data_IF_764809924013
#
_entry.id   IF_764809924013
#
_cell.length_a   1.000
_cell.length_b   1.000
_cell.length_c   1.000
_cell.angle_alpha   90.00
_cell.angle_beta   90.00
_cell.angle_gamma   90.00
#
_symmetry.space_group_name_H-M   'P 1'
#
loop_
_entity.id
_entity.type
_entity.pdbx_description
1 polymer ?
#
# COMPACT_ATOMS: atom_id res chain seq x y z
N UNK A 1 23.02 -46.50 30.66
CA UNK A 1 22.49 -45.34 31.92
C UNK A 1 23.25 -44.32 31.50
N UNK A 2 22.49 -43.09 30.86
CA UNK A 2 22.94 -42.06 30.77
C UNK A 2 21.84 -41.19 32.25
N UNK A 3 23.26 -40.12 32.97
CA UNK A 3 22.85 -39.55 33.68
C UNK A 3 21.69 -38.20 33.76
N UNK A 4 20.66 -38.48 34.70
CA UNK A 4 19.89 -37.22 34.26
C UNK A 4 20.37 -36.09 34.66
N UNK A 5 20.12 -34.69 34.14
CA UNK A 5 20.60 -32.93 34.86
C UNK A 5 20.32 -32.75 35.29
N UNK A 6 19.87 -32.29 36.03
CA UNK A 6 18.25 -31.55 36.94
C UNK A 6 18.57 -30.31 37.05
N UNK A 7 18.07 -29.48 36.26
CA UNK A 7 18.13 -28.11 36.63
C UNK A 7 17.27 -27.63 37.45
N UNK A 8 18.05 -26.75 38.85
CA UNK A 8 16.91 -26.11 39.74
C UNK A 8 16.75 -24.87 39.15
N UNK A 9 15.36 -24.42 39.47
CA UNK A 9 15.26 -22.87 39.04
C UNK A 9 15.25 -22.71 40.20
N UNK A 10 15.86 -21.25 40.40
CA UNK A 10 15.81 -20.37 41.45
C UNK A 10 15.80 -18.68 41.12
N UNK A 11 14.94 -18.22 41.65
CA UNK A 11 15.00 -16.79 41.90
C UNK A 11 13.37 -16.05 41.67
N UNK A 12 12.69 -15.38 42.44
CA UNK A 12 12.12 -14.48 42.68
C UNK A 12 12.09 -13.23 42.31
N UNK A 13 11.92 -12.54 40.75
CA UNK A 13 12.23 -11.17 41.10
C UNK A 13 11.30 -10.45 41.67
N UNK A 14 11.33 -9.30 42.10
CA UNK A 14 10.46 -8.44 43.38
C UNK A 14 8.93 -7.85 42.12
N UNK A 15 8.13 -7.32 42.96
CA UNK A 15 7.28 -6.63 42.05
C UNK A 15 7.48 -5.28 42.17
N UNK A 16 7.58 -4.87 40.97
CA UNK A 16 7.23 -3.32 40.70
C UNK A 16 5.96 -3.03 40.42
N UNK A 17 5.40 -1.91 41.47
CA UNK A 17 4.83 -1.31 42.13
C UNK A 17 5.10 0.45 41.82
N UNK A 18 4.75 0.46 40.16
CA UNK A 18 4.43 2.01 40.03
C UNK A 18 3.77 2.78 40.22
N UNK A 19 3.47 3.46 40.87
CA UNK A 19 1.33 3.88 41.13
C UNK A 19 1.50 5.56 39.70
N UNK A 20 0.61 4.98 39.29
CA UNK A 20 0.29 6.31 38.03
C UNK A 20 -0.50 6.94 38.91
N UNK A 21 0.14 8.35 38.97
CA UNK A 21 -0.26 9.46 39.65
C UNK A 21 -1.16 10.26 38.69
N UNK A 22 -2.15 10.36 38.74
CA UNK A 22 -3.58 11.03 38.56
C UNK A 22 -3.11 12.47 38.76
N UNK A 23 -3.43 13.39 37.53
CA UNK A 23 -2.94 14.96 37.84
C UNK A 23 -4.25 15.16 37.11
N UNK A 24 -4.99 15.40 37.89
CA UNK A 24 -6.54 16.60 36.94
C UNK A 24 -5.74 17.33 35.85
N UNK A 25 -6.87 17.40 35.05
CA UNK A 25 -6.98 18.23 34.12
C UNK A 25 -7.48 19.60 34.25
N UNK A 26 -6.70 20.51 34.51
CA UNK A 26 -6.74 22.47 35.00
C UNK A 26 -7.54 22.97 33.17
N UNK A 27 -8.34 23.28 33.52
CA UNK A 27 -8.91 24.19 32.66
C UNK A 27 -8.24 25.33 32.76
N UNK A 28 -7.83 25.76 31.71
CA UNK A 28 -7.03 27.21 32.07
C UNK A 28 -7.86 28.11 30.70
N UNK A 29 -8.62 28.88 30.88
CA UNK A 29 -9.40 29.79 30.22
C UNK A 29 -8.66 30.73 30.30
N UNK A 30 -7.59 30.76 28.79
CA UNK A 30 -6.73 32.37 28.98
C UNK A 30 -7.23 32.99 27.29
N UNK A 31 -7.07 34.75 27.76
CA UNK A 31 -7.24 35.44 27.05
C UNK A 31 -7.23 35.20 25.70
N UNK A 32 -8.56 36.01 24.43
CA UNK A 32 -8.29 36.08 23.32
C UNK A 32 -6.72 37.45 22.95
N UNK A 33 -6.10 37.06 22.50
CA UNK A 33 -5.16 37.44 21.86
C UNK A 33 -4.93 37.31 20.31
N UNK A 34 -5.92 38.57 20.04
CA UNK A 34 -5.82 38.70 18.31
C UNK A 34 -5.12 38.36 17.53
N UNK A 35 -4.78 37.48 17.11
CA UNK A 35 -3.98 36.87 15.56
C UNK A 35 -4.93 37.72 14.61
N UNK A 36 -3.69 38.16 13.63
CA UNK A 36 -4.41 38.84 12.19
C UNK A 36 -4.37 37.51 11.52
N UNK A 37 -6.04 38.16 10.80
CA UNK A 37 -6.46 37.36 9.67
C UNK A 37 -5.45 37.45 8.81
N UNK A 38 -4.80 36.37 8.30
CA UNK A 38 -4.62 35.71 7.38
C UNK A 38 -5.86 35.22 6.48
N UNK A 39 -6.07 36.20 5.04
CA UNK A 39 -6.99 35.83 4.67
C UNK A 39 -6.52 34.83 3.47
N UNK A 40 -6.80 33.52 3.30
CA UNK A 40 -6.39 32.37 2.77
C UNK A 40 -7.31 33.02 1.59
N UNK A 41 -6.46 33.34 0.56
CA UNK A 41 -6.94 32.91 -0.42
C UNK A 41 -7.05 31.27 -1.35
N UNK A 42 -8.49 31.11 -0.95
CA UNK A 42 -8.78 29.85 -1.60
C UNK A 42 -8.11 29.69 -3.02
N UNK A 43 -7.03 30.29 -3.54
CA UNK A 43 -7.20 29.55 -4.72
C UNK A 43 -7.25 28.35 -4.88
N UNK A 44 -8.38 27.33 -5.10
CA UNK A 44 -8.73 25.96 -6.24
C UNK A 44 -8.12 25.88 -7.13
N UNK A 45 -7.01 25.60 -7.30
CA UNK A 45 -6.07 25.07 -8.26
C UNK A 45 -6.38 23.98 -8.66
N UNK A 46 -7.64 23.99 -9.08
CA UNK A 46 -8.09 22.37 -9.55
C UNK A 46 -6.95 22.48 -11.38
N UNK A 47 -5.56 21.72 -10.84
CA UNK A 47 -4.62 21.63 -11.60
C UNK A 47 -5.65 20.65 -12.64
N UNK A 48 -6.38 20.95 -13.14
CA UNK A 48 -6.93 20.37 -14.64
C UNK A 48 -6.05 19.71 -15.33
N UNK A 49 -5.75 18.62 -15.25
CA UNK A 49 -4.49 18.11 -16.07
C UNK A 49 -4.64 18.57 -17.52
N UNK A 50 -3.50 18.96 -18.41
CA UNK A 50 -3.84 19.88 -19.82
C UNK A 50 -4.21 18.91 -19.95
N UNK A 51 -5.33 18.52 -21.43
CA UNK A 51 -5.81 17.65 -22.12
C UNK A 51 -4.83 17.78 -23.39
N UNK A 52 -4.67 15.87 -23.28
CA UNK A 52 -3.92 15.47 -24.10
C UNK A 52 -2.28 14.75 -23.42
N UNK A 53 -2.01 14.95 -22.14
CA UNK A 53 -1.21 14.78 -21.62
C UNK A 53 -1.45 13.71 -20.33
N UNK A 54 -2.79 13.08 -19.84
CA UNK A 54 -3.56 12.17 -19.64
C UNK A 54 -2.86 10.96 -20.17
N UNK A 55 -3.00 9.78 -19.31
CA UNK A 55 -2.93 8.58 -19.97
C UNK A 55 -4.51 7.71 -20.12
N UNK A 56 -5.53 9.11 -19.84
CA UNK A 56 -6.96 8.73 -20.14
C UNK A 56 -7.39 8.04 -18.75
N UNK A 57 -9.16 6.86 -19.33
CA UNK A 57 -9.66 6.38 -18.54
C UNK A 57 -8.85 4.73 -18.51
N UNK A 58 -8.59 4.34 -17.17
CA UNK A 58 -7.66 3.02 -17.04
C UNK A 58 -8.61 1.51 -16.49
N UNK A 59 -8.04 0.61 -16.48
CA UNK A 59 -8.57 -0.31 -16.09
C UNK A 59 -7.88 -1.56 -15.23
N UNK A 60 -8.06 -1.27 -13.92
CA UNK A 60 -7.26 -2.40 -13.21
C UNK A 60 -7.56 -3.90 -13.93
N UNK A 61 -6.79 -5.01 -13.81
CA UNK A 61 -6.36 -5.62 -14.51
C UNK A 61 -6.16 -6.85 -13.12
N UNK A 62 -5.97 -8.37 -13.54
CA UNK A 62 -5.42 -9.01 -12.42
C UNK A 62 -4.31 -10.11 -13.40
N UNK A 63 -3.08 -10.42 -12.61
CA UNK A 63 -2.68 -11.89 -12.85
C UNK A 63 -2.81 -12.99 -11.83
N UNK A 64 -3.18 -13.78 -12.25
CA UNK A 64 -3.02 -15.13 -11.33
C UNK A 64 -2.22 -16.02 -12.05
N UNK A 65 -1.37 -16.67 -10.20
CA UNK A 65 -0.21 -17.43 -10.30
C UNK A 65 -0.74 -19.03 -9.97
N UNK A 66 -0.31 -19.70 -10.49
CA UNK A 66 -0.75 -21.03 -9.62
C UNK A 66 -0.26 -21.98 -9.23
N UNK A 67 1.33 -21.21 -9.48
CA UNK A 67 2.11 -21.96 -8.72
C UNK A 67 2.29 -21.38 -7.22
N UNK A 68 2.84 -22.08 -6.81
CA UNK A 68 3.05 -22.00 -4.99
C UNK A 68 4.28 -20.97 -5.32
N UNK A 69 3.70 -19.96 -4.09
CA UNK A 69 5.16 -18.91 -3.81
C UNK A 69 5.83 -19.39 -2.09
N UNK A 70 6.23 -19.55 -2.19
CA UNK A 70 7.63 -19.56 -1.13
C UNK A 70 8.05 -18.01 -0.30
N UNK A 71 7.29 -18.02 1.06
CA UNK A 71 7.94 -16.92 1.47
C UNK A 71 8.70 -16.93 2.45
N UNK A 72 9.67 -15.93 2.67
CA UNK A 72 10.70 -16.10 3.68
C UNK A 72 10.41 -16.23 4.88
N UNK A 73 9.06 -15.90 5.51
CA UNK A 73 8.33 -16.41 7.03
C UNK A 73 8.88 -18.19 7.28
N UNK A 74 8.91 -18.79 5.95
CA UNK A 74 8.98 -20.20 5.97
C UNK A 74 7.58 -20.51 5.43
N UNK A 75 6.25 -19.74 5.42
CA UNK A 75 5.27 -20.47 4.53
C UNK A 75 5.31 -20.05 2.97
N UNK A 76 4.05 -21.14 2.60
CA UNK A 76 3.90 -21.20 1.29
C UNK A 76 2.60 -20.57 0.80
N UNK A 77 2.07 -19.70 0.05
CA UNK A 77 0.81 -19.38 -0.75
C UNK A 77 0.66 -20.17 -1.89
N UNK A 78 -0.32 -21.36 -1.83
CA UNK A 78 -0.87 -22.20 -2.68
C UNK A 78 -0.80 -20.94 -4.39
N UNK A 79 -1.35 -20.45 -4.44
CA UNK A 79 -1.89 -19.85 -5.53
C UNK A 79 -1.89 -18.14 -4.91
N UNK A 80 -1.71 -17.20 -6.05
CA UNK A 80 -1.84 -15.70 -5.67
C UNK A 80 -2.81 -14.82 -7.01
N UNK A 81 -2.83 -13.79 -6.48
CA UNK A 81 -3.35 -13.23 -7.60
C UNK A 81 -2.92 -11.93 -7.34
N UNK A 82 -2.09 -10.75 -8.71
CA UNK A 82 -1.57 -9.54 -8.17
C UNK A 82 -2.93 -8.33 -8.98
N UNK A 83 -3.52 -7.90 -8.59
CA UNK A 83 -3.83 -6.46 -9.17
C UNK A 83 -2.70 -5.38 -9.76
N UNK A 84 -3.12 -5.12 -11.01
CA UNK A 84 -2.00 -4.06 -12.15
C UNK A 84 -2.64 -3.74 -12.97
N UNK A 85 -2.27 -1.77 -13.39
CA UNK A 85 -2.64 -1.38 -14.69
C UNK A 85 -1.42 -1.32 -15.28
N UNK A 86 -1.16 -1.08 -16.27
CA UNK A 86 -0.55 -1.00 -17.65
C UNK A 86 -0.34 0.23 -18.04
N UNK A 87 0.51 1.20 -19.03
CA UNK A 87 0.35 2.48 -19.36
C UNK A 87 1.11 2.46 -20.66
N UNK A 88 1.08 3.21 -21.85
CA UNK A 88 1.66 3.01 -23.18
C UNK A 88 1.90 1.34 -23.58
N UNK A 89 2.79 1.45 -24.43
CA UNK A 89 2.82 -0.11 -25.10
C UNK A 89 3.80 -1.00 -25.30
N UNK A 90 3.60 -1.99 -24.85
CA UNK A 90 5.01 -2.32 -24.60
C UNK A 90 5.70 -3.26 -26.41
N UNK A 91 7.07 -2.43 -26.70
CA UNK A 91 7.88 -3.27 -27.64
C UNK A 91 7.74 -4.55 -27.84
N UNK A 92 8.17 -4.85 -29.19
CA UNK A 92 8.30 -6.50 -29.80
C UNK A 92 9.24 -6.98 -28.81
N UNK A 93 10.54 -6.49 -28.75
CA UNK A 93 11.55 -7.29 -27.81
C UNK A 93 11.37 -7.04 -26.49
N UNK A 94 10.43 -6.46 -26.21
CA UNK A 94 10.02 -6.22 -24.79
C UNK A 94 11.38 -4.98 -23.89
N UNK A 95 11.84 -4.49 -24.67
CA UNK A 95 12.86 -3.27 -24.24
C UNK A 95 12.59 -2.15 -23.34
N UNK A 96 11.21 -2.01 -23.57
CA UNK A 96 10.97 -0.56 -23.32
C UNK A 96 10.34 -0.66 -21.43
N UNK A 97 9.70 -1.53 -21.04
CA UNK A 97 9.41 -1.68 -19.68
C UNK A 97 9.83 -1.63 -18.58
N UNK A 98 8.62 -0.90 -18.12
CA UNK A 98 8.79 -0.03 -16.72
C UNK A 98 8.13 -0.58 -14.92
N UNK A 99 8.86 -1.09 -14.67
CA UNK A 99 8.05 -1.28 -13.06
C UNK A 99 7.26 -0.25 -12.21
N UNK A 100 7.10 0.46 -11.57
CA UNK A 100 6.60 1.33 -10.29
C UNK A 100 5.85 0.83 -9.28
N UNK A 101 6.94 0.64 -8.32
CA UNK A 101 6.91 0.09 -6.93
C UNK A 101 5.92 1.36 -6.43
N UNK A 102 4.95 1.14 -5.65
CA UNK A 102 4.28 1.64 -4.56
C UNK A 102 4.63 1.76 -3.33
N UNK A 103 4.31 2.91 -2.48
CA UNK A 103 4.72 3.08 -1.27
C UNK A 103 3.41 2.47 -0.31
N UNK A 104 3.65 2.34 0.90
CA UNK A 104 2.88 1.06 1.69
C UNK A 104 1.08 1.58 1.48
N UNK A 105 0.77 3.37 1.36
CA UNK A 105 -0.65 4.26 1.63
C UNK A 105 -0.84 4.35 0.54
N UNK A 106 -0.32 3.72 -0.80
CA UNK A 106 -0.46 3.97 -2.05
C UNK A 106 -1.25 2.30 -3.14
N UNK A 107 -1.10 2.11 -4.57
CA UNK A 107 -2.06 1.09 -4.98
C UNK A 107 -1.29 1.09 -6.48
N UNK A 108 -1.76 0.17 -7.03
CA UNK A 108 -1.58 0.18 -8.39
C UNK A 108 -2.08 1.37 -9.71
N UNK A 109 -2.92 1.87 -8.97
CA UNK A 109 -3.62 3.30 -9.32
C UNK A 109 -2.21 4.29 -9.61
N UNK A 110 -1.49 4.47 -11.03
CA UNK A 110 -0.76 4.68 -10.64
C UNK A 110 -0.81 6.12 -11.26
N UNK A 111 -1.27 6.37 -12.56
CA UNK A 111 -2.00 7.05 -13.37
C UNK A 111 -3.23 7.18 -14.02
N UNK A 112 -4.16 8.17 -14.57
CA UNK A 112 -5.07 8.13 -15.35
C UNK A 112 -6.41 8.39 -14.48
N UNK A 113 -7.10 8.13 -14.58
CA UNK A 113 -8.98 7.52 -14.05
C UNK A 113 -9.44 6.68 -14.47
N UNK A 114 -10.35 6.01 -13.13
CA UNK A 114 -11.69 5.36 -14.01
C UNK A 114 -12.94 5.64 -14.37
N UNK A 115 -13.00 4.95 -15.60
CA UNK A 115 -14.91 5.33 -16.03
C UNK A 115 -15.48 5.71 -14.66
N UNK A 116 -16.18 6.61 -15.00
CA UNK A 116 -17.24 7.28 -14.08
C UNK A 116 -16.34 7.71 -12.67
N UNK A 117 -15.35 7.41 -12.48
CA UNK A 117 -14.90 8.20 -10.96
C UNK A 117 -13.78 9.12 -11.43
N UNK A 118 -13.72 10.32 -12.02
CA UNK A 118 -13.09 11.33 -12.59
C UNK A 118 -12.30 11.88 -11.69
N UNK A 119 -12.79 12.38 -10.32
CA UNK A 119 -11.69 12.62 -9.21
C UNK A 119 -10.97 11.73 -8.98
N UNK A 120 -11.22 10.15 -9.10
CA UNK A 120 -10.28 9.24 -8.67
C UNK A 120 -8.75 9.00 -9.76
N UNK A 121 -8.04 9.94 -9.65
CA UNK A 121 -6.52 9.79 -10.18
C UNK A 121 -5.35 9.59 -9.85
N UNK A 122 -4.77 8.85 -10.69
CA UNK A 122 -3.91 8.01 -10.28
C UNK A 122 -2.92 8.61 -9.50
N UNK A 123 -1.96 8.01 -8.40
CA UNK A 123 -1.64 8.87 -7.13
C UNK A 123 0.06 9.51 -7.91
N UNK A 124 0.65 9.00 -8.98
CA UNK A 124 1.32 9.84 -9.55
C UNK A 124 1.35 9.68 -11.19
N UNK A 125 -0.07 10.71 -11.08
CA UNK A 125 -0.69 10.78 -12.57
C UNK A 125 0.21 12.64 -12.95
N UNK A 126 1.21 12.89 -12.18
CA UNK A 126 1.72 14.16 -12.51
C UNK A 126 3.19 13.40 -13.20
N UNK A 127 3.57 12.52 -12.83
CA UNK A 127 4.97 11.98 -13.50
C UNK A 127 4.51 11.29 -15.25
N UNK A 128 3.38 10.50 -14.78
CA UNK A 128 3.25 8.86 -15.90
C UNK A 128 2.05 9.57 -16.89
N UNK A 129 2.70 9.73 -17.81
CA UNK A 129 1.84 9.92 -19.25
C UNK A 129 2.34 10.52 -20.16
N UNK A 130 1.93 10.67 -21.17
CA UNK A 130 2.58 11.65 -22.66
C UNK A 130 3.35 12.44 -22.18
N UNK A 131 4.86 12.50 -22.74
CA UNK A 131 5.61 13.61 -22.64
C UNK A 131 6.02 14.20 -21.09
N UNK A 132 4.86 13.32 -20.16
CA UNK A 132 5.89 13.72 -19.11
C UNK A 132 6.80 12.97 -18.53
N UNK A 133 7.71 12.87 -17.22
CA UNK A 133 9.14 12.21 -16.99
C UNK A 133 8.93 10.66 -17.38
N UNK A 134 8.25 9.66 -17.19
CA UNK A 134 7.49 8.74 -17.37
C UNK A 134 6.80 8.93 -18.80
N UNK A 135 7.31 9.49 -19.50
CA UNK A 135 6.42 8.84 -21.05
C UNK A 135 6.11 7.98 -21.49
N UNK A 136 4.74 7.94 -21.44
CA UNK A 136 4.18 6.44 -21.82
C UNK A 136 4.12 6.43 -23.73
N UNK A 137 4.42 7.42 -24.27
CA UNK A 137 4.52 7.40 -25.95
C UNK A 137 5.88 6.53 -25.98
N UNK A 138 7.07 5.93 -25.30
CA UNK A 138 8.39 6.13 -24.93
C UNK A 138 8.24 4.55 -24.60
N UNK A 139 7.96 4.45 -23.26
CA UNK A 139 7.62 3.51 -22.08
C UNK A 139 6.34 2.86 -21.87
N UNK A 140 6.40 1.73 -21.78
CA UNK A 140 5.42 0.37 -20.94
C UNK A 140 5.35 0.36 -19.69
N UNK A 141 4.47 1.13 -19.05
CA UNK A 141 4.89 1.24 -17.30
C UNK A 141 3.50 0.33 -16.59
N UNK A 142 4.38 -0.54 -15.58
CA UNK A 142 3.34 -1.37 -14.89
C UNK A 142 3.31 -0.87 -13.62
N UNK A 143 2.41 -0.56 -13.15
CA UNK A 143 2.08 -0.29 -11.89
C UNK A 143 1.70 -1.62 -11.25
N UNK A 144 2.17 -2.31 -10.12
CA UNK A 144 1.28 -3.43 -9.79
C UNK A 144 1.21 -3.32 -8.28
N UNK A 145 -0.43 -3.74 -7.63
CA UNK A 145 -0.28 -3.77 -5.95
C UNK A 145 0.17 -5.00 -5.52
N UNK A 146 0.70 -4.24 -4.49
CA UNK A 146 1.33 -5.25 -3.44
C UNK A 146 1.37 -6.17 -2.50
N UNK A 147 1.42 -7.78 -2.77
CA UNK A 147 0.84 -9.43 -2.40
C UNK A 147 0.75 -8.56 -0.57
N UNK A 148 -0.18 -8.59 -0.27
CA UNK A 148 -0.92 -8.70 1.34
C UNK A 148 -1.70 -6.86 1.33
N UNK A 149 -1.60 -6.61 0.24
CA UNK A 149 -2.81 -5.03 0.25
C UNK A 149 -3.89 -5.35 0.37
N UNK A 150 -4.58 -4.08 0.32
CA UNK A 150 -6.33 -4.40 0.28
C UNK A 150 -6.86 -3.52 -0.78
N UNK A 151 -5.70 -3.58 -1.88
CA UNK A 151 -6.22 -3.13 -3.09
C UNK A 151 -6.02 -3.92 -4.23
N UNK A 152 -6.78 -5.41 -4.21
CA UNK A 152 -7.07 -6.33 -5.30
C UNK A 152 -6.21 -7.40 -5.58
N UNK A 153 -5.15 -7.12 -4.72
CA UNK A 153 -3.83 -8.58 -5.10
C UNK A 153 -4.25 -9.27 -3.65
N UNK A 154 -3.87 -10.43 -3.86
CA UNK A 154 -4.52 -11.44 -2.73
C UNK A 154 -3.61 -10.60 -1.29
N UNK A 155 -4.52 -10.70 -0.14
CA UNK A 155 -4.21 -10.57 0.97
C UNK A 155 -5.04 -11.06 2.05
N UNK A 156 -5.14 -10.63 3.55
CA UNK A 156 -5.71 -10.89 4.14
C UNK A 156 -6.92 -11.45 4.01
N UNK A 157 -8.08 -10.44 3.35
CA UNK A 157 -9.34 -10.15 3.05
C UNK A 157 -9.80 -11.43 1.69
N UNK A 158 -8.75 -12.08 1.00
CA UNK A 158 -9.08 -13.19 -0.08
C UNK A 158 -9.24 -14.43 0.79
N UNK A 159 -10.07 -14.78 -0.18
CA UNK A 159 -10.55 -16.43 0.59
C UNK A 159 -9.40 -17.71 0.69
N UNK A 160 -8.80 -18.29 1.42
CA UNK A 160 -8.00 -18.93 1.61
C UNK A 160 -8.58 -20.24 1.15
N UNK A 161 -8.22 -21.02 -0.03
CA UNK A 161 -7.83 -21.76 -0.67
C UNK A 161 -8.25 -23.16 -0.18
N UNK A 162 -7.97 -23.55 1.36
CA UNK A 162 -8.30 -25.07 2.13
C UNK A 162 -8.99 -24.63 2.93
N UNK A 163 -9.89 -23.30 2.82
CA UNK A 163 -11.50 -23.31 3.97
C UNK A 163 -12.03 -22.53 2.83
N UNK A 164 -12.33 -22.25 2.63
CA UNK A 164 -13.04 -20.91 1.45
C UNK A 164 -13.46 -19.89 2.11
N UNK A 165 -12.58 -19.75 3.37
CA UNK A 165 -13.07 -18.30 4.45
C UNK A 165 -11.83 -17.56 4.29
N UNK A 166 -11.96 -15.84 4.44
CA UNK A 166 -11.17 -14.99 4.54
C UNK A 166 -9.58 -15.77 4.92
N UNK A 167 -8.94 -15.03 5.00
CA UNK A 167 -7.29 -15.68 5.25
C UNK A 167 -7.22 -14.94 7.09
N UNK A 168 -7.90 -13.78 6.75
CA UNK A 168 -7.71 -13.14 8.16
C UNK A 168 -5.78 -12.99 8.88
N UNK A 169 -6.06 -13.19 10.43
CA UNK A 169 -4.71 -13.53 10.82
C UNK A 169 -4.08 -14.47 10.29
N UNK A 170 -4.85 -15.74 9.70
CA UNK A 170 -3.76 -16.56 9.10
C UNK A 170 -2.84 -16.50 7.94
N UNK A 171 -3.04 -15.42 7.09
CA UNK A 171 -2.57 -14.56 6.22
C UNK A 171 -0.73 -14.65 6.72
N UNK A 172 -0.11 -15.38 5.41
CA UNK A 172 1.39 -15.20 6.19
C UNK A 172 1.97 -13.87 6.02
N UNK A 173 3.03 -13.94 6.39
CA UNK A 173 3.98 -12.71 6.30
C UNK A 173 4.65 -12.69 5.41
N UNK A 174 4.38 -11.77 4.42
CA UNK A 174 4.81 -11.21 3.08
C UNK A 174 6.04 -9.90 3.25
N UNK A 175 7.41 -10.45 3.37
CA UNK A 175 8.31 -9.47 3.13
C UNK A 175 8.68 -8.72 1.73
N UNK A 176 9.56 -7.37 1.45
CA UNK A 176 9.96 -7.28 0.83
C UNK A 176 11.61 -7.46 0.60
#
# INVERSE_FOLDING_TARGET
MPEQIRLKRSGKGPPDTNPVSDKQAGFFVGEESSMPSFAATTGSSSAQAAPGRSVGAVVARRARFDAPLPLACGRTLPQFELAYETYGTLDADRSNAVLVCHALNASHHVAGYYAGELDNVGWWDNMVGPGKPLDTDRFFVVGVNNLGSCFGSTGPLSPNPATGKPWGADFPLVTV
#
